data_IF_885560833504
#
_entry.id   IF_885560833504
#
_cell.length_a   1.000
_cell.length_b   1.000
_cell.length_c   1.000
_cell.angle_alpha   90.00
_cell.angle_beta   90.00
_cell.angle_gamma   90.00
#
_symmetry.space_group_name_H-M   'P 1'
#
loop_
_entity.id
_entity.type
_entity.pdbx_description
1 polymer ?
#
# COMPACT_ATOMS: atom_id res chain seq x y z
N UNK A 1 11.75 -9.57 11.97
CA UNK A 1 11.60 -10.02 10.70
C UNK A 1 10.79 -8.45 10.59
N UNK A 2 11.53 -8.46 8.68
CA UNK A 2 11.39 -7.02 8.39
C UNK A 2 9.69 -6.92 7.77
N UNK A 3 8.74 -6.10 7.63
CA UNK A 3 7.79 -6.20 6.95
C UNK A 3 7.76 -5.20 6.05
N UNK A 4 7.58 -5.89 4.54
CA UNK A 4 7.79 -4.99 3.56
C UNK A 4 6.41 -4.76 3.09
N UNK A 5 6.44 -3.53 2.39
CA UNK A 5 4.92 -2.73 2.18
C UNK A 5 5.02 -2.68 0.35
N UNK A 6 5.05 -3.63 -0.69
CA UNK A 6 5.56 -2.38 -1.86
C UNK A 6 4.21 -2.00 -2.28
N UNK A 7 4.02 -0.65 -3.41
CA UNK A 7 2.98 -0.01 -3.25
C UNK A 7 3.43 0.72 -4.60
N UNK A 8 2.26 0.46 -5.50
CA UNK A 8 2.17 1.09 -6.72
C UNK A 8 1.27 1.91 -7.19
N UNK A 9 1.53 3.36 -7.45
CA UNK A 9 -0.19 3.92 -7.67
C UNK A 9 0.15 5.10 -8.27
N UNK A 10 -0.78 5.00 -8.92
CA UNK A 10 -0.93 6.98 -9.65
C UNK A 10 -1.55 7.89 -8.33
N UNK A 11 -1.13 9.10 -8.20
CA UNK A 11 -1.89 9.99 -7.06
C UNK A 11 -1.05 10.12 -6.05
N UNK A 12 0.20 9.30 -5.48
CA UNK A 12 0.84 9.58 -4.74
C UNK A 12 2.20 10.31 -5.16
N UNK A 13 3.11 10.75 -4.84
CA UNK A 13 4.12 11.57 -4.82
C UNK A 13 5.04 10.69 -5.75
N UNK A 14 5.19 9.53 -5.74
CA UNK A 14 6.13 8.70 -6.48
C UNK A 14 4.98 7.31 -7.18
N UNK A 15 5.29 6.95 -8.00
CA UNK A 15 4.49 5.71 -8.84
C UNK A 15 4.94 4.60 -8.11
N UNK A 16 6.08 4.32 -7.40
CA UNK A 16 6.80 3.13 -6.70
C UNK A 16 7.02 3.46 -5.56
N UNK A 17 6.98 2.70 -4.58
CA UNK A 17 7.14 3.23 -3.42
C UNK A 17 7.06 1.51 -2.39
N UNK A 18 7.99 1.52 -1.73
CA UNK A 18 7.74 0.11 -0.50
C UNK A 18 8.16 1.16 0.71
N UNK A 19 7.36 0.54 1.76
CA UNK A 19 7.99 0.88 3.26
C UNK A 19 8.21 -0.23 3.47
N UNK A 20 9.32 -0.41 4.59
CA UNK A 20 10.01 -1.10 5.15
C UNK A 20 9.98 -0.60 6.62
N UNK A 21 9.32 -1.72 7.58
CA UNK A 21 8.98 -1.53 9.10
C UNK A 21 9.89 -2.56 9.67
N UNK A 22 10.67 -1.91 10.55
CA UNK A 22 11.79 -2.83 10.84
C UNK A 22 11.72 -2.56 12.43
N UNK A 23 13.05 -3.44 13.60
CA UNK A 23 12.23 -3.17 14.81
C UNK A 23 12.79 -1.68 15.73
N UNK A 24 13.67 -1.15 14.61
CA UNK A 24 14.58 -0.06 15.22
C UNK A 24 13.45 1.17 14.24
N UNK A 25 12.10 1.20 13.36
CA UNK A 25 12.17 1.71 12.81
C UNK A 25 11.14 1.76 11.61
N UNK A 26 10.41 1.94 11.37
CA UNK A 26 9.56 2.84 9.76
C UNK A 26 10.83 3.64 8.83
N UNK A 27 10.71 2.84 7.51
CA UNK A 27 11.28 3.73 6.65
C UNK A 27 10.48 3.54 5.08
N UNK A 28 10.97 4.46 3.71
CA UNK A 28 10.07 4.61 3.00
C UNK A 28 10.76 4.96 2.19
N UNK A 29 11.22 4.01 0.88
CA UNK A 29 11.67 3.79 -0.28
C UNK A 29 11.01 4.26 -1.64
N UNK A 30 11.52 5.12 -2.66
CA UNK A 30 10.86 5.90 -3.80
C UNK A 30 11.58 4.19 -4.96
N UNK A 31 11.21 3.40 -4.42
CA UNK A 31 10.81 2.05 -5.65
C UNK A 31 10.02 0.97 -5.06
N UNK A 32 10.37 0.11 -6.23
CA UNK A 32 9.61 -1.25 -5.56
C UNK A 32 10.08 -2.41 -5.19
N UNK A 33 10.01 -2.43 -3.97
CA UNK A 33 11.40 -3.85 -3.42
C UNK A 33 10.35 -5.04 -2.91
N UNK A 34 10.61 -5.88 -3.77
CA UNK A 34 9.58 -7.49 -3.34
C UNK A 34 10.19 -8.19 -2.44
N UNK A 35 8.80 -8.41 -1.55
CA UNK A 35 9.12 -8.67 -0.25
C UNK A 35 9.81 -10.39 -0.49
N UNK A 36 10.96 -10.86 0.31
CA UNK A 36 11.23 -12.56 -0.51
C UNK A 36 9.88 -13.51 0.02
N UNK A 37 9.14 -13.31 1.26
CA UNK A 37 7.72 -14.06 0.90
C UNK A 37 6.54 -12.92 0.87
N UNK A 38 5.67 -13.40 0.38
CA UNK A 38 4.36 -12.31 -0.13
C UNK A 38 3.24 -13.32 0.70
N UNK A 39 2.66 -12.04 1.52
CA UNK A 39 1.51 -12.38 2.59
C UNK A 39 0.78 -11.97 2.37
N UNK A 40 0.35 -11.25 1.69
CA UNK A 40 -1.02 -10.80 0.91
C UNK A 40 -1.03 -9.50 -0.17
N UNK A 41 -1.66 -9.01 -0.83
CA UNK A 41 -1.74 -8.31 -1.68
C UNK A 41 -2.94 -7.16 -1.44
N UNK A 42 -3.19 -6.10 -1.84
CA UNK A 42 -4.39 -4.95 -1.76
C UNK A 42 -4.25 -3.63 -2.82
N UNK A 43 -5.71 -3.51 -3.05
CA UNK A 43 -5.73 -2.55 -4.23
C UNK A 43 -6.34 -1.45 -3.16
N UNK A 44 -5.98 0.05 -3.01
CA UNK A 44 -7.14 1.04 -2.71
C UNK A 44 -7.04 2.12 -4.04
N UNK A 45 -8.60 1.86 -4.30
CA UNK A 45 -9.09 3.00 -5.21
C UNK A 45 -9.53 4.22 -4.43
N UNK A 46 -9.01 5.17 -4.74
CA UNK A 46 -9.66 6.66 -3.71
C UNK A 46 -10.44 7.72 -4.73
N UNK A 47 -11.64 7.14 -4.84
CA UNK A 47 -12.77 7.90 -6.07
C UNK A 47 -13.53 9.20 -5.40
N UNK A 48 -12.62 10.50 -5.31
CA UNK A 48 -13.01 11.37 -4.48
C UNK A 48 -13.28 11.37 -3.27
N UNK A 49 -14.54 11.17 -2.25
CA UNK A 49 -14.37 10.84 -0.97
C UNK A 49 -14.39 9.69 -0.37
N UNK A 50 -14.63 8.93 -1.11
CA UNK A 50 -14.66 7.37 -0.40
C UNK A 50 -13.31 6.43 -1.30
N UNK A 51 -12.79 5.77 -0.12
CA UNK A 51 -11.80 4.18 -0.62
C UNK A 51 -12.38 3.58 -0.56
N UNK A 52 -11.86 2.74 -1.26
CA UNK A 52 -12.24 1.29 -2.02
C UNK A 52 -10.89 0.52 -1.43
N UNK A 53 -10.75 -0.54 -0.41
CA UNK A 53 -9.48 -1.05 -0.07
C UNK A 53 -9.97 -2.52 -0.53
N UNK A 54 -9.20 -3.26 -1.38
CA UNK A 54 -9.54 -5.01 -1.41
C UNK A 54 -8.23 -5.17 -1.20
N UNK A 55 -8.55 -6.67 0.04
CA UNK A 55 -7.27 -7.51 0.43
C UNK A 55 -7.35 -8.38 0.02
N UNK A 56 -6.40 -9.17 -0.15
CA UNK A 56 -6.46 -10.57 -0.11
C UNK A 56 -6.56 -10.74 1.55
N UNK A 57 -6.13 -10.23 2.31
CA UNK A 57 -5.71 -10.23 3.96
C UNK A 57 -7.00 -10.34 4.44
N UNK A 58 -8.03 -8.81 4.74
CA UNK A 58 -8.96 -8.45 5.11
C UNK A 58 -9.67 -8.39 4.23
N UNK A 59 -9.78 -8.66 2.75
CA UNK A 59 -11.03 -8.71 2.27
C UNK A 59 -11.09 -7.08 1.61
N UNK A 60 -12.72 -6.66 1.01
CA UNK A 60 -13.31 -5.62 1.15
C UNK A 60 -13.87 -4.86 1.93
N UNK A 61 -13.33 -3.24 1.99
CA UNK A 61 -13.57 -2.63 3.05
C UNK A 61 -13.47 -0.81 1.96
N UNK A 62 -14.77 -0.10 2.79
CA UNK A 62 -15.47 1.10 1.87
C UNK A 62 -14.60 2.09 3.09
N UNK A 63 -13.99 2.75 2.97
CA UNK A 63 -13.95 4.27 4.28
C UNK A 63 -13.92 5.24 3.68
N UNK A 64 -14.61 6.11 4.08
CA UNK A 64 -14.82 7.40 3.62
C UNK A 64 -13.84 8.69 4.25
N UNK A 65 -13.53 9.52 3.41
CA UNK A 65 -12.38 10.49 3.71
C UNK A 65 -12.65 12.12 3.91
N UNK A 66 -12.43 12.50 3.97
CA UNK A 66 -13.08 13.95 4.36
C UNK A 66 -12.29 14.97 2.94
N UNK A 67 -11.42 14.63 2.43
CA UNK A 67 -10.92 15.31 1.45
C UNK A 67 -10.79 14.46 0.14
N UNK A 68 -11.49 15.23 -1.05
CA UNK A 68 -11.32 14.93 -2.31
C UNK A 68 -9.95 14.39 -2.78
N UNK A 69 -9.87 13.02 -3.33
CA UNK A 69 -8.38 12.92 -3.90
C UNK A 69 -9.14 11.55 -5.06
N UNK A 70 -8.58 11.54 -6.32
CA UNK A 70 -8.18 10.54 -6.96
C UNK A 70 -6.76 10.11 -7.25
N UNK A 71 -6.87 8.54 -6.93
CA UNK A 71 -5.72 7.65 -6.68
C UNK A 71 -6.26 6.03 -6.48
N UNK A 72 -5.15 5.75 -7.38
CA UNK A 72 -5.16 3.90 -7.38
C UNK A 72 -3.69 3.59 -7.12
N UNK A 73 -3.94 2.77 -6.49
CA UNK A 73 -3.16 2.42 -5.01
C UNK A 73 -2.82 0.45 -5.68
N UNK A 74 -1.67 -0.16 -6.16
CA UNK A 74 -1.69 -1.51 -5.42
C UNK A 74 -0.79 -1.49 -4.96
N UNK A 75 -0.81 -2.64 -3.63
CA UNK A 75 0.04 -2.99 -2.53
C UNK A 75 0.19 -4.22 -2.57
N UNK A 76 1.56 -4.69 -2.15
CA UNK A 76 1.84 -6.07 -1.74
C UNK A 76 2.00 -5.83 -0.71
N UNK A 77 2.19 -6.79 0.43
CA UNK A 77 2.33 -7.25 1.62
C UNK A 77 3.27 -8.59 1.52
N UNK A 78 4.47 -8.36 2.80
CA UNK A 78 5.49 -9.25 2.64
C UNK A 78 6.18 -9.29 3.87
N UNK A 79 6.76 -10.24 4.12
CA UNK A 79 8.52 -10.11 5.04
C UNK A 79 9.64 -10.39 4.08
N UNK A 80 10.38 -10.61 4.62
CA UNK A 80 12.08 -10.65 4.35
C UNK A 80 13.03 -10.68 5.62
#
# INVERSE_FOLDING_TARGET
>A
MKKIFAEIGLGNETFLSTEIEESDGEYRISGFIIPKKIKGCYIRIWVFKTVFIISTDNGFEIKKKDKKRLKIIFGISGIE
#
